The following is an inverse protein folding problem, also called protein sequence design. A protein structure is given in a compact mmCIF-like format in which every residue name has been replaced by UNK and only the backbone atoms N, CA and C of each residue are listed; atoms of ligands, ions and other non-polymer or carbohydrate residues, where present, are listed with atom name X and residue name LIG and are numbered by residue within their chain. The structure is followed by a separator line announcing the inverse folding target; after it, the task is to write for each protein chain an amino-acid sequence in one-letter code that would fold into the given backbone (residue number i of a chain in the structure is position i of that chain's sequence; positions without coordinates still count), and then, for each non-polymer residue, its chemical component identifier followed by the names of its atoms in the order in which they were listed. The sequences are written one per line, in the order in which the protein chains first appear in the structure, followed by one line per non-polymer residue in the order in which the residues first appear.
data_IF_139342413664
#
_entry.id   IF_139342413664
#
_cell.length_a   1.000
_cell.length_b   1.000
_cell.length_c   1.000
_cell.angle_alpha   90.00
_cell.angle_beta   90.00
_cell.angle_gamma   90.00
#
_symmetry.space_group_name_H-M   'P 1'
#
loop_
_entity.id
_entity.type
_entity.pdbx_description
1 polymer ?
#
# COMPACT_ATOMS: atom_id res chain seq x y z
N UNK A 1 -36.45 -18.03 24.53
CA UNK A 1 -35.59 -19.36 24.18
C UNK A 1 -34.69 -19.08 23.06
N UNK A 2 -33.63 -18.25 22.68
CA UNK A 2 -33.29 -17.88 21.71
C UNK A 2 -33.47 -19.18 20.44
N UNK A 3 -33.74 -17.75 18.92
CA UNK A 3 -34.03 -18.33 18.03
C UNK A 3 -32.52 -19.02 16.98
N UNK A 4 -32.96 -19.89 16.01
CA UNK A 4 -31.79 -19.72 14.90
C UNK A 4 -31.20 -18.83 13.87
N UNK A 5 -30.45 -18.92 13.92
CA UNK A 5 -29.86 -18.13 12.73
C UNK A 5 -28.31 -18.87 12.24
N UNK A 6 -28.56 -19.60 11.02
CA UNK A 6 -27.69 -20.33 10.13
C UNK A 6 -26.17 -19.32 9.71
N UNK A 7 -24.80 -19.92 9.52
CA UNK A 7 -23.91 -19.12 8.43
C UNK A 7 -24.25 -20.00 7.35
N UNK A 8 -24.72 -19.94 6.48
CA UNK A 8 -25.09 -20.49 5.25
C UNK A 8 -25.16 -20.00 3.75
N UNK A 9 -24.06 -18.78 3.71
CA UNK A 9 -24.38 -17.63 3.19
C UNK A 9 -22.83 -16.98 2.97
N UNK A 10 -21.75 -17.22 3.47
CA UNK A 10 -20.50 -16.42 3.09
C UNK A 10 -19.71 -17.72 2.24
N UNK A 11 -19.53 -18.56 2.46
CA UNK A 11 -19.07 -19.70 1.48
C UNK A 11 -18.92 -19.48 -0.25
N UNK A 12 -20.17 -19.79 -0.50
CA UNK A 12 -20.67 -19.81 -1.79
C UNK A 12 -20.36 -18.91 -2.46
N UNK A 13 -20.22 -17.53 -2.23
CA UNK A 13 -20.19 -15.94 -2.73
C UNK A 13 -18.70 -15.81 -2.83
N UNK A 14 -17.80 -16.13 -1.98
CA UNK A 14 -16.11 -15.85 -2.53
C UNK A 14 -15.97 -17.00 -3.42
N UNK A 15 -16.32 -18.03 -3.87
CA UNK A 15 -15.97 -19.13 -4.55
C UNK A 15 -16.91 -18.59 -6.04
N UNK A 16 -17.47 -18.11 -5.87
CA UNK A 16 -18.34 -17.39 -7.29
C UNK A 16 -18.00 -16.37 -7.86
N UNK A 17 -17.03 -15.76 -7.04
CA UNK A 17 -15.91 -14.74 -8.25
C UNK A 17 -14.46 -14.99 -8.29
N UNK A 18 -14.39 -16.46 -7.66
CA UNK A 18 -13.27 -16.73 -8.56
C UNK A 18 -13.34 -17.56 -9.94
N UNK A 19 -14.81 -17.83 -10.27
CA UNK A 19 -15.18 -18.37 -11.84
C UNK A 19 -15.27 -16.99 -12.73
N UNK A 20 -15.33 -15.75 -12.49
CA UNK A 20 -15.21 -14.91 -13.69
C UNK A 20 -14.17 -15.39 -14.89
N UNK A 21 -14.71 -15.64 -16.14
CA UNK A 21 -13.48 -16.03 -17.35
C UNK A 21 -13.25 -14.16 -17.51
N UNK A 22 -12.26 -13.41 -16.85
CA UNK A 22 -11.70 -12.71 -17.03
C UNK A 22 -10.33 -12.72 -18.17
N UNK A 23 -10.40 -13.31 -19.13
CA UNK A 23 -9.70 -13.21 -19.81
C UNK A 23 -9.89 -11.45 -20.41
N UNK A 24 -8.80 -10.58 -19.41
CA UNK A 24 -8.38 -9.16 -19.95
C UNK A 24 -7.17 -9.77 -20.74
N UNK A 25 -7.43 -10.37 -22.62
CA UNK A 25 -6.75 -10.44 -23.34
C UNK A 25 -5.42 -9.29 -23.24
N UNK A 26 -4.69 -9.75 -22.44
CA UNK A 26 -3.27 -8.46 -22.61
C UNK A 26 -2.76 -8.82 -24.11
N UNK A 27 -3.43 -8.72 -25.14
CA UNK A 27 -2.94 -8.80 -26.31
C UNK A 27 -1.24 -8.42 -26.20
N UNK A 28 -0.76 -9.47 -26.27
CA UNK A 28 0.88 -9.29 -26.30
C UNK A 28 1.51 -9.00 -27.74
N UNK A 29 1.24 -7.51 -28.33
CA UNK A 29 1.95 -7.19 -29.32
C UNK A 29 3.32 -6.64 -28.88
N UNK A 30 4.22 -7.94 -30.11
CA UNK A 30 5.63 -8.10 -29.52
C UNK A 30 5.79 -6.90 -30.66
N UNK A 31 6.38 -5.37 -29.97
CA UNK A 31 7.81 -4.60 -29.62
C UNK A 31 7.80 -4.03 -28.65
N UNK A 32 9.23 -4.00 -28.28
CA UNK A 32 9.65 -2.70 -27.79
C UNK A 32 9.12 -1.37 -26.89
N UNK A 33 7.88 -1.14 -27.24
CA UNK A 33 6.96 -0.49 -26.65
C UNK A 33 7.02 0.54 -24.90
N UNK A 34 8.02 0.54 -24.53
CA UNK A 34 8.43 1.12 -22.78
C UNK A 34 7.69 2.14 -23.08
N UNK A 35 6.49 1.94 -22.47
CA UNK A 35 5.46 2.38 -21.98
C UNK A 35 5.49 3.60 -21.04
N UNK A 36 5.82 4.89 -21.64
CA UNK A 36 6.44 5.93 -20.94
C UNK A 36 5.25 6.71 -19.35
N UNK A 37 4.24 6.51 -19.32
CA UNK A 37 3.01 6.47 -18.58
C UNK A 37 2.40 5.10 -18.28
N UNK A 38 2.32 4.98 -17.09
CA UNK A 38 1.49 3.75 -16.70
C UNK A 38 0.85 3.57 -14.92
N UNK A 39 -0.71 3.41 -15.21
CA UNK A 39 -1.68 3.83 -13.82
C UNK A 39 -1.99 2.53 -13.58
N UNK A 40 -2.05 2.17 -12.34
CA UNK A 40 -2.86 1.44 -11.55
C UNK A 40 -3.43 1.98 -10.75
N UNK A 41 -5.05 0.69 -10.40
CA UNK A 41 -5.91 1.07 -9.23
C UNK A 41 -5.98 0.24 -8.76
N UNK A 42 -5.79 -0.47 -7.61
CA UNK A 42 -6.16 -1.38 -6.83
C UNK A 42 -7.23 -1.65 -5.31
N UNK A 43 -7.69 -2.29 -5.13
CA UNK A 43 -8.04 -2.20 -3.84
C UNK A 43 -8.14 -3.50 -3.15
N UNK A 44 -7.78 -3.79 -1.36
CA UNK A 44 -8.04 -4.35 -0.56
C UNK A 44 -8.46 -4.85 0.69
N UNK A 45 -8.02 -5.77 1.44
CA UNK A 45 -8.47 -5.99 2.42
C UNK A 45 -7.57 -6.71 3.40
N UNK A 46 -7.61 -6.52 4.50
CA UNK A 46 -6.88 -7.22 5.74
C UNK A 46 -7.02 -6.84 7.02
N UNK A 47 -6.16 -8.09 7.65
CA UNK A 47 -6.73 -7.82 9.42
C UNK A 47 -6.38 -7.29 9.96
N UNK A 48 -5.26 -6.56 9.94
CA UNK A 48 -4.45 -6.01 10.53
C UNK A 48 -3.61 -5.42 9.57
N UNK A 49 -3.59 -4.00 10.01
CA UNK A 49 -2.24 -3.14 9.02
C UNK A 49 -0.82 -2.46 10.04
N UNK A 50 0.27 -2.96 9.72
CA UNK A 50 0.83 -3.48 10.33
C UNK A 50 2.36 -2.34 9.92
N UNK A 51 3.05 -1.55 11.08
CA UNK A 51 4.06 -0.45 10.34
C UNK A 51 4.91 -0.50 11.70
N UNK A 52 6.75 -1.07 11.00
CA UNK A 52 8.08 -1.28 12.25
C UNK A 52 7.56 -2.27 13.05
N UNK A 53 6.45 -2.94 12.67
CA UNK A 53 5.99 -4.16 14.41
C UNK A 53 4.55 -3.29 15.01
N UNK A 54 4.28 -2.17 14.91
CA UNK A 54 2.94 -1.35 15.86
C UNK A 54 2.07 -1.74 14.93
N UNK A 55 0.61 -2.26 15.08
CA UNK A 55 -0.43 -1.87 14.64
C UNK A 55 -1.17 -0.02 14.27
N UNK A 56 -1.59 -0.28 13.21
CA UNK A 56 -2.02 1.28 13.43
C UNK A 56 -3.00 1.65 12.94
N UNK A 57 -3.81 0.13 12.70
CA UNK A 57 -5.61 0.07 12.61
C UNK A 57 -5.85 -0.85 14.08
N UNK A 58 -5.49 -0.79 15.10
CA UNK A 58 -5.46 -1.74 16.38
C UNK A 58 -5.73 -2.94 16.74
N UNK A 59 -5.34 -3.37 15.14
CA UNK A 59 -5.75 -4.86 15.15
C UNK A 59 -7.40 -5.35 14.54
N UNK A 60 -7.61 -4.44 14.11
CA UNK A 60 -8.75 -4.01 13.40
C UNK A 60 -8.63 -4.58 11.90
N UNK A 61 -9.73 -5.33 11.22
CA UNK A 61 -10.07 -5.35 9.72
C UNK A 61 -9.99 -4.00 9.22
N UNK A 62 -9.06 -3.93 7.89
CA UNK A 62 -9.50 -3.08 7.21
C UNK A 62 -9.39 -3.14 5.80
N UNK A 63 -10.24 -2.32 4.91
CA UNK A 63 -10.43 -1.92 3.20
C UNK A 63 -9.36 -1.01 2.80
N UNK A 64 -9.12 -1.24 1.48
CA UNK A 64 -7.92 -0.43 1.01
C UNK A 64 -8.47 -0.28 -0.20
N UNK A 65 -8.34 0.65 -0.91
CA UNK A 65 -8.04 1.56 -2.36
C UNK A 65 -7.25 2.04 -2.49
N UNK A 66 -6.31 1.90 -3.81
CA UNK A 66 -4.65 2.82 -3.89
C UNK A 66 -4.94 2.69 -5.53
N UNK A 67 -4.06 3.99 -6.15
CA UNK A 67 -3.63 4.50 -7.13
C UNK A 67 -2.53 4.58 -7.26
N UNK A 68 -1.69 4.18 -8.57
CA UNK A 68 -0.29 4.37 -8.52
C UNK A 68 -0.14 4.13 -9.77
N UNK A 69 0.66 5.42 -9.80
CA UNK A 69 1.13 6.04 -11.45
C UNK A 69 2.94 5.40 -11.12
N UNK A 70 3.29 5.24 -12.60
CA UNK A 70 4.88 5.11 -12.68
C UNK A 70 5.24 5.89 -14.46
N UNK A 71 5.84 6.85 -14.47
CA UNK A 71 6.43 7.37 -15.53
C UNK A 71 7.93 6.99 -16.01
N UNK A 72 8.64 6.76 -17.02
CA UNK A 72 9.58 5.75 -17.33
C UNK A 72 10.10 5.04 -16.87
N UNK A 73 9.22 4.55 -15.66
CA UNK A 73 9.82 3.19 -14.74
C UNK A 73 10.66 3.90 -13.65
N UNK A 74 10.93 5.06 -13.72
CA UNK A 74 11.86 6.35 -12.84
C UNK A 74 10.96 6.61 -11.46
N UNK A 75 9.86 7.78 -12.11
CA UNK A 75 8.87 8.07 -11.36
C UNK A 75 7.88 7.14 -10.78
N UNK A 76 7.51 7.05 -9.74
CA UNK A 76 6.20 6.45 -8.97
C UNK A 76 5.87 7.30 -7.93
N UNK A 77 4.27 7.97 -8.44
CA UNK A 77 3.84 8.55 -7.18
C UNK A 77 2.78 7.30 -6.62
N UNK A 78 2.02 7.42 -5.43
CA UNK A 78 0.81 6.64 -5.56
C UNK A 78 0.51 7.05 -4.10
N UNK A 79 -1.25 6.98 -4.20
CA UNK A 79 -1.92 7.62 -3.50
C UNK A 79 -2.58 6.04 -3.08
N UNK A 80 -2.71 5.81 -1.63
CA UNK A 80 -3.68 5.13 -0.68
C UNK A 80 -4.75 5.41 0.49
N UNK A 81 -5.55 4.89 0.30
CA UNK A 81 -7.52 5.33 1.24
C UNK A 81 -7.31 3.86 1.83
N UNK A 82 -7.58 3.93 3.09
CA UNK A 82 -7.82 2.72 4.00
C UNK A 82 -8.98 3.12 4.54
N UNK A 83 -10.20 2.20 5.04
CA UNK A 83 -11.58 2.41 5.71
C UNK A 83 -11.04 1.26 6.80
N UNK A 84 -11.60 1.47 8.34
CA UNK A 84 -10.85 0.49 9.11
C UNK A 84 -12.45 -0.31 9.15
N UNK A 85 -12.93 -1.37 9.60
CA UNK A 85 -13.82 -2.06 9.94
C UNK A 85 -14.41 -1.74 11.05
N UNK A 86 -15.72 -1.24 11.48
CA UNK A 86 -16.14 -1.20 12.77
C UNK A 86 -15.94 0.32 13.03
N UNK A 87 -15.87 1.30 12.08
CA UNK A 87 -16.13 2.47 12.79
C UNK A 87 -16.69 3.12 11.51
N UNK A 88 -17.10 4.31 11.97
CA UNK A 88 -18.41 5.31 11.31
C UNK A 88 -17.50 6.26 10.16
N UNK A 89 -16.00 6.26 10.37
CA UNK A 89 -15.00 7.05 9.61
C UNK A 89 -15.04 6.65 8.47
N UNK A 90 -15.20 7.22 7.51
CA UNK A 90 -15.34 6.80 5.84
C UNK A 90 -13.69 6.67 5.27
N UNK A 91 -12.84 7.47 5.21
CA UNK A 91 -11.85 7.41 5.25
C UNK A 91 -10.81 7.53 6.63
N UNK A 92 -10.42 6.35 7.15
CA UNK A 92 -9.71 6.52 8.49
C UNK A 92 -7.92 6.64 8.39
N UNK A 93 -7.40 6.76 7.42
CA UNK A 93 -6.29 6.92 6.91
C UNK A 93 -6.16 6.68 5.30
N UNK A 94 -4.85 8.05 5.16
CA UNK A 94 -4.44 7.93 3.59
C UNK A 94 -3.55 8.19 3.66
N UNK A 95 -2.51 7.92 2.77
CA UNK A 95 -0.68 8.25 2.25
C UNK A 95 -0.67 8.15 0.96
N UNK A 96 0.06 9.26 0.81
CA UNK A 96 0.56 9.50 -0.72
C UNK A 96 2.37 9.41 -0.40
N UNK A 97 2.87 8.90 -1.44
CA UNK A 97 3.86 8.42 -1.58
C UNK A 97 4.36 9.26 -3.23
N UNK A 98 5.52 9.66 -3.15
CA UNK A 98 6.48 10.30 -4.40
C UNK A 98 8.23 9.60 -4.02
N UNK A 99 8.20 8.51 -5.17
CA UNK A 99 9.29 7.92 -5.30
C UNK A 99 10.20 7.88 -6.97
N UNK A 100 11.20 7.91 -6.79
CA UNK A 100 12.50 8.27 -7.99
C UNK A 100 13.82 6.90 -7.85
N UNK A 101 13.72 6.19 -9.12
CA UNK A 101 14.20 5.52 -9.36
C UNK A 101 15.02 5.74 -10.49
N UNK A 102 16.73 5.72 -10.47
CA UNK A 102 17.58 5.29 -11.40
C UNK A 102 18.47 4.27 -11.33
N UNK A 103 18.27 3.40 -12.99
CA UNK A 103 19.50 2.32 -13.24
C UNK A 103 20.31 3.01 -14.30
N UNK A 104 21.58 2.77 -13.34
CA UNK A 104 22.65 3.39 -14.26
C UNK A 104 23.25 2.11 -15.15
N UNK A 105 23.47 1.02 -15.00
CA UNK A 105 23.80 0.13 -15.41
C UNK A 105 23.13 -1.27 -15.43
N UNK A 106 23.93 -2.76 -15.96
CA UNK A 106 22.58 -3.85 -15.91
C UNK A 106 22.85 -4.26 -14.49
N UNK A 107 23.58 -3.23 -13.50
CA UNK A 107 24.65 -3.84 -12.25
C UNK A 107 23.94 -3.04 -10.98
N UNK A 108 23.88 -1.94 -10.67
CA UNK A 108 23.22 -0.64 -10.23
C UNK A 108 22.20 -0.23 -10.32
N UNK A 109 21.70 -0.34 -9.07
CA UNK A 109 20.29 1.50 -9.47
C UNK A 109 20.39 1.94 -8.05
N UNK A 110 19.43 3.11 -7.72
CA UNK A 110 19.85 3.88 -6.90
C UNK A 110 18.17 4.61 -6.77
N UNK A 111 17.54 4.55 -5.59
CA UNK A 111 15.98 4.97 -5.86
C UNK A 111 16.12 5.78 -4.23
N UNK A 112 14.88 6.56 -4.18
CA UNK A 112 14.82 7.91 -3.05
C UNK A 112 13.06 7.01 -3.26
N UNK A 113 12.68 7.93 -1.70
CA UNK A 113 11.14 8.17 -1.79
C UNK A 113 11.16 8.88 -0.07
N UNK A 114 9.70 9.13 -0.65
CA UNK A 114 8.81 10.51 0.60
C UNK A 114 7.83 10.07 0.63
N UNK A 115 7.46 9.91 1.38
CA UNK A 115 5.89 9.20 2.24
C UNK A 115 5.53 9.90 2.87
N UNK A 116 4.13 10.20 3.01
CA UNK A 116 3.44 10.72 4.03
C UNK A 116 2.03 10.58 4.59
N UNK A 117 1.69 10.20 5.76
CA UNK A 117 0.75 9.59 6.23
C UNK A 117 -0.13 10.27 7.26
N UNK A 118 -1.14 10.41 6.71
CA UNK A 118 -2.27 11.16 7.64
C UNK A 118 -3.70 10.13 8.06
N UNK A 119 -4.19 10.65 9.26
CA UNK A 119 -4.82 9.83 10.03
C UNK A 119 -6.05 11.06 10.41
N UNK A 120 -7.66 10.59 10.29
CA UNK A 120 -8.76 11.25 10.03
C UNK A 120 -8.53 11.81 11.32
N UNK A 121 -9.16 12.59 11.43
CA UNK A 121 -9.41 13.75 12.98
C UNK A 121 -10.18 12.87 14.06
N UNK A 122 -10.73 12.30 13.98
CA UNK A 122 -11.67 11.48 14.64
C UNK A 122 -11.08 10.08 15.34
N UNK A 123 -9.90 9.86 14.61
CA UNK A 123 -8.92 8.99 14.83
C UNK A 123 -7.75 8.96 15.36
N UNK A 124 -7.50 10.64 15.33
CA UNK A 124 -6.16 10.75 15.62
C UNK A 124 -5.26 10.98 16.95
N UNK A 125 -6.50 10.44 17.92
CA UNK A 125 -6.23 10.23 19.31
C UNK A 125 -6.39 8.75 20.22
N UNK A 126 -6.66 8.01 18.71
CA UNK A 126 -6.62 6.21 19.32
C UNK A 126 -5.70 6.28 18.23
N UNK A 127 -5.45 6.44 17.48
CA UNK A 127 -4.18 5.87 16.84
C UNK A 127 -3.17 6.76 15.88
N UNK A 128 -2.08 6.00 15.23
CA UNK A 128 -0.96 6.92 14.82
C UNK A 128 -1.59 8.14 14.14
N UNK A 129 -0.67 9.34 14.93
CA UNK A 129 -0.89 10.60 14.29
C UNK A 129 -0.21 10.58 12.85
N UNK A 130 -0.49 11.59 12.03
CA UNK A 130 0.74 12.14 10.63
C UNK A 130 1.88 11.70 11.08
N UNK A 131 2.52 11.54 9.99
CA UNK A 131 3.91 11.12 10.32
C UNK A 131 4.49 11.67 8.45
N UNK A 132 6.15 11.86 8.35
CA UNK A 132 6.65 11.61 7.01
C UNK A 132 7.91 10.93 7.05
N UNK A 133 7.87 9.92 6.43
CA UNK A 133 9.27 9.67 5.78
C UNK A 133 9.82 9.72 4.75
N UNK A 134 11.08 9.09 5.18
CA UNK A 134 11.82 9.57 3.82
C UNK A 134 12.92 7.99 3.74
N UNK A 135 12.87 7.30 2.33
CA UNK A 135 13.43 6.20 2.39
C UNK A 135 14.81 6.13 1.62
N UNK A 136 16.20 5.48 1.30
CA UNK A 136 17.14 6.11 0.02
C UNK A 136 17.56 4.40 -0.18
N UNK A 137 18.14 4.26 -1.20
CA UNK A 137 17.99 2.69 -1.79
C UNK A 137 18.85 2.59 -2.49
N UNK A 138 19.62 1.37 -2.28
CA UNK A 138 20.61 1.12 -3.15
C UNK A 138 20.71 -0.31 -3.85
N UNK A 139 20.33 -0.32 -5.13
CA UNK A 139 20.59 -2.38 -5.76
C UNK A 139 21.22 -2.31 -6.55
N UNK A 140 22.04 -4.10 -6.41
CA UNK A 140 23.21 -4.28 -6.79
C UNK A 140 22.43 -5.39 -7.62
N UNK A 141 22.33 -6.13 -8.87
CA UNK A 141 22.08 -7.17 -9.73
C UNK A 141 23.44 -8.35 -9.98
N UNK A 142 22.90 -9.26 -9.46
CA UNK A 142 24.09 -10.09 -9.85
C UNK A 142 24.33 -11.32 -10.86
N UNK A 143 23.32 -10.91 -11.83
CA UNK A 143 22.55 -11.79 -12.41
C UNK A 143 21.47 -12.96 -12.15
N UNK A 144 22.43 -13.39 -10.94
CA UNK A 144 21.29 -14.27 -10.79
C UNK A 144 20.80 -14.00 -9.10
N UNK A 145 21.01 -12.88 -8.59
CA UNK A 145 20.21 -12.45 -7.25
C UNK A 145 20.38 -10.79 -7.27
N UNK A 146 19.36 -10.54 -6.96
CA UNK A 146 18.99 -8.68 -6.95
C UNK A 146 19.46 -8.82 -5.22
N UNK A 147 20.18 -8.00 -5.38
CA UNK A 147 20.63 -7.24 -3.75
C UNK A 147 20.41 -5.92 -3.63
N UNK A 148 19.23 -5.64 -2.37
CA UNK A 148 18.87 -4.14 -2.66
C UNK A 148 19.28 -3.87 -0.93
N UNK A 149 19.42 -2.68 -0.59
CA UNK A 149 19.71 -2.12 0.95
C UNK A 149 19.22 -0.71 0.88
N UNK A 150 18.57 -0.70 2.06
CA UNK A 150 17.01 0.41 2.01
C UNK A 150 17.37 0.99 3.28
N UNK A 151 17.52 2.22 3.49
CA UNK A 151 17.36 3.19 4.77
C UNK A 151 16.33 3.76 4.95
N UNK A 152 15.67 4.04 6.06
CA UNK A 152 14.59 4.61 6.23
C UNK A 152 14.42 5.57 7.36
N UNK A 153 14.06 7.05 7.10
CA UNK A 153 14.06 7.47 8.82
C UNK A 153 12.78 8.20 8.43
N UNK A 154 12.10 8.71 10.02
CA UNK A 154 10.82 9.74 9.80
C UNK A 154 11.52 10.96 9.76
N UNK A 155 10.71 11.93 8.91
CA UNK A 155 11.22 13.26 8.97
C UNK A 155 10.81 14.52 9.92
N UNK A 156 9.51 13.94 10.35
CA UNK A 156 8.44 14.68 11.00
C UNK A 156 7.85 13.82 11.97
N UNK A 157 8.42 13.94 13.33
CA UNK A 157 7.82 13.65 15.07
C UNK A 157 6.88 14.38 15.42
N UNK A 158 6.83 15.75 14.85
CA UNK A 158 5.71 16.63 16.04
C UNK A 158 4.68 16.31 16.29
N UNK A 159 4.04 15.66 16.17
CA UNK A 159 2.49 14.92 16.85
C UNK A 159 2.12 13.76 16.75
N UNK A 160 3.56 12.92 17.02
CA UNK A 160 2.99 11.14 17.48
C UNK A 160 3.41 11.06 18.68
N UNK A 161 1.85 11.44 19.19
CA UNK A 161 1.92 10.89 20.48
C UNK A 161 1.56 9.27 20.98
N UNK A 162 2.73 8.83 21.26
CA UNK A 162 2.92 7.32 21.85
C UNK A 162 2.03 7.54 23.10
N UNK A 163 0.70 7.41 22.90
CA UNK A 163 -0.50 7.13 24.27
C UNK A 163 -0.81 5.56 24.15
N UNK A 164 0.55 5.05 25.35
CA UNK A 164 -0.13 3.72 25.53
C UNK A 164 -1.30 3.90 26.41
N UNK A 165 -2.93 3.11 26.39
CA UNK A 165 -3.78 2.77 26.73
C UNK A 165 -3.44 0.88 27.30
#
# INVERSE_FOLDING_TARGET
MFILSRPRLFLPTLLLLSFLPGTLAQQSDSTKQTNRHSLYGGLGFGSDMTYSGYSLSGSRPYYSADLLYSYKRSWTAAFMVYHLADTQTALAFYDFTLAYRKTFNSWWDAGASLAAYFTAKDLRDLYFGNFAYMSVSAGLDWRLLYTRVVYSTILDDSQTRFGFA
#
